data_IF_558015978947
#
_entry.id   IF_558015978947
#
_cell.length_a   1.000
_cell.length_b   1.000
_cell.length_c   1.000
_cell.angle_alpha   90.00
_cell.angle_beta   90.00
_cell.angle_gamma   90.00
#
_symmetry.space_group_name_H-M   'P 1'
#
loop_
_entity.id
_entity.type
_entity.pdbx_description
1 polymer ?
#
# COMPACT_ATOMS: atom_id res chain seq x y z
N UNK A 1 18.64 -1.55 -14.42
CA UNK A 1 19.50 -0.61 -14.30
C UNK A 1 19.17 -0.11 -12.85
N UNK A 2 20.18 0.07 -12.22
CA UNK A 2 19.95 0.39 -10.77
C UNK A 2 19.59 1.76 -10.36
N UNK A 3 19.06 2.46 -9.34
CA UNK A 3 18.71 3.76 -8.94
C UNK A 3 20.20 4.57 -8.67
N UNK A 4 20.04 5.84 -9.20
CA UNK A 4 21.29 6.61 -9.06
C UNK A 4 20.88 7.74 -8.23
N UNK A 5 21.83 8.74 -7.68
CA UNK A 5 21.68 9.81 -7.41
C UNK A 5 20.93 10.75 -7.67
N UNK A 6 20.94 10.70 -9.11
CA UNK A 6 20.46 11.38 -10.25
C UNK A 6 19.55 10.96 -10.71
N UNK A 7 19.08 9.44 -10.90
CA UNK A 7 18.24 9.18 -11.95
C UNK A 7 17.73 7.85 -11.23
N UNK A 8 15.92 7.69 -10.75
CA UNK A 8 15.65 6.72 -10.59
C UNK A 8 14.92 5.88 -11.94
N UNK A 9 15.32 4.22 -11.82
CA UNK A 9 15.07 3.75 -12.70
C UNK A 9 13.78 3.49 -12.79
N UNK A 10 13.45 2.70 -13.93
CA UNK A 10 11.64 3.12 -14.35
C UNK A 10 11.24 2.05 -13.64
N UNK A 11 11.54 0.77 -13.05
CA UNK A 11 10.49 0.58 -11.86
C UNK A 11 10.50 0.56 -10.76
N UNK A 12 11.66 1.60 -10.15
CA UNK A 12 11.45 2.24 -8.80
C UNK A 12 10.01 2.96 -9.45
N UNK A 13 10.00 4.06 -10.39
CA UNK A 13 8.72 5.13 -10.59
C UNK A 13 7.96 4.22 -10.93
N UNK A 14 7.78 3.58 -11.69
CA UNK A 14 6.61 2.90 -12.11
C UNK A 14 5.83 1.79 -11.13
N UNK A 15 6.40 1.36 -10.56
CA UNK A 15 5.82 0.69 -9.29
C UNK A 15 5.65 1.19 -7.93
N UNK A 16 6.29 2.10 -7.68
CA UNK A 16 5.96 3.61 -6.90
C UNK A 16 4.31 4.47 -7.11
N UNK A 17 4.13 4.69 -8.54
CA UNK A 17 3.07 5.39 -9.15
C UNK A 17 2.00 4.40 -9.30
N UNK A 18 2.43 3.02 -9.61
CA UNK A 18 1.06 2.01 -9.58
C UNK A 18 0.48 1.86 -8.06
N UNK A 19 1.32 1.61 -6.99
CA UNK A 19 1.00 1.12 -5.58
C UNK A 19 0.14 2.33 -5.25
N UNK A 20 1.12 3.89 -5.15
CA UNK A 20 0.34 4.74 -5.00
C UNK A 20 -0.77 5.17 -5.59
N UNK A 21 -1.49 4.79 -7.00
CA UNK A 21 -2.74 4.56 -7.94
C UNK A 21 -3.86 4.11 -6.94
N UNK A 22 -3.28 2.89 -6.84
CA UNK A 22 -4.49 1.26 -6.43
C UNK A 22 -4.67 2.32 -4.63
N UNK A 23 -3.42 2.27 -3.95
CA UNK A 23 -3.62 2.55 -2.50
C UNK A 23 -4.57 3.89 -2.15
N UNK A 24 -4.40 5.34 -2.95
CA UNK A 24 -5.68 5.99 -2.72
C UNK A 24 -6.58 5.58 -3.35
N UNK A 25 -6.87 5.39 -4.65
CA UNK A 25 -7.85 4.84 -5.20
C UNK A 25 -8.78 3.95 -4.44
N UNK A 26 -8.10 2.94 -3.34
CA UNK A 26 -8.89 1.89 -2.50
C UNK A 26 -9.05 2.85 -1.22
N UNK A 27 -8.52 3.96 -1.01
CA UNK A 27 -8.68 4.78 0.50
C UNK A 27 -9.96 5.50 -0.19
N UNK A 28 -10.41 6.23 -1.41
CA UNK A 28 -11.20 7.04 -1.32
C UNK A 28 -12.50 6.41 -1.65
N UNK A 29 -11.90 4.89 -2.74
CA UNK A 29 -13.77 4.16 -2.48
C UNK A 29 -13.86 3.30 -1.52
N UNK A 30 -13.20 3.46 -0.52
CA UNK A 30 -13.59 2.67 0.84
C UNK A 30 -14.17 1.48 0.56
N UNK A 31 -15.73 1.23 1.08
CA UNK A 31 -16.35 -0.51 0.23
C UNK A 31 -17.93 0.33 0.08
N UNK A 32 -17.71 1.43 -0.68
CA UNK A 32 -18.86 1.60 -1.51
C UNK A 32 -18.74 0.76 -2.90
N UNK A 33 -17.50 -0.12 -3.51
CA UNK A 33 -16.85 -0.94 -4.17
C UNK A 33 -16.64 -2.30 -3.69
N UNK A 34 -17.15 -2.66 -3.18
CA UNK A 34 -16.91 -3.73 -2.20
C UNK A 34 -15.51 -4.87 -3.49
N UNK A 35 -16.29 -5.40 -4.37
CA UNK A 35 -15.76 -6.17 -4.97
C UNK A 35 -14.35 -5.79 -5.69
N UNK A 36 -14.42 -4.31 -6.05
CA UNK A 36 -13.37 -3.58 -6.88
C UNK A 36 -12.11 -3.42 -5.57
N UNK A 37 -12.44 -2.96 -4.40
CA UNK A 37 -11.96 -2.81 -3.15
C UNK A 37 -11.48 -4.39 -2.91
N UNK A 38 -11.70 -5.61 -2.43
CA UNK A 38 -11.00 -6.69 -2.67
C UNK A 38 -10.25 -7.06 -3.56
N UNK A 39 -10.81 -6.81 -4.63
CA UNK A 39 -10.23 -7.27 -5.89
C UNK A 39 -8.42 -6.75 -5.92
N UNK A 40 -8.78 -5.44 -6.13
CA UNK A 40 -7.40 -4.59 -5.68
C UNK A 40 -7.00 -4.57 -5.36
N UNK A 41 -7.61 -4.78 -3.64
CA UNK A 41 -6.27 -4.61 -2.26
C UNK A 41 -5.85 -5.96 -2.08
N UNK A 42 -6.28 -6.92 -3.26
CA UNK A 42 -5.53 -8.52 -3.32
C UNK A 42 -5.01 -8.45 -4.54
N UNK A 43 -5.09 -8.08 -5.41
CA UNK A 43 -4.08 -7.76 -6.37
C UNK A 43 -2.37 -6.86 -5.96
N UNK A 44 -2.88 -6.14 -4.90
CA UNK A 44 -1.47 -5.23 -4.95
C UNK A 44 -0.59 -5.59 -4.38
N UNK A 45 -0.70 -6.96 -3.48
CA UNK A 45 0.29 -7.52 -3.15
C UNK A 45 1.67 -7.83 -3.91
N UNK A 46 1.14 -8.09 -5.13
CA UNK A 46 2.00 -8.61 -6.38
C UNK A 46 3.36 -7.33 -6.13
N UNK A 47 3.06 -6.27 -7.26
CA UNK A 47 3.81 -5.01 -7.21
C UNK A 47 4.57 -4.45 -5.91
N UNK A 48 3.53 -4.74 -4.59
CA UNK A 48 3.97 -4.60 -3.69
C UNK A 48 5.72 -5.45 -2.95
N UNK A 49 5.59 -7.05 -3.13
CA UNK A 49 6.34 -7.44 -2.82
C UNK A 49 7.14 -7.62 -4.01
N UNK A 50 7.67 -7.00 -5.26
CA UNK A 50 8.50 -6.93 -5.83
C UNK A 50 9.24 -5.23 -5.90
N UNK A 51 8.70 -3.99 -5.15
CA UNK A 51 8.81 -3.29 -4.51
C UNK A 51 10.17 -3.55 -2.97
N UNK A 52 9.42 -4.38 -2.32
CA UNK A 52 10.25 -4.46 -1.17
C UNK A 52 11.88 -5.47 -1.85
N UNK A 53 11.26 -6.23 -2.57
CA UNK A 53 12.59 -6.91 -3.55
C UNK A 53 13.36 -6.34 -4.10
N UNK A 54 12.95 -5.40 -4.62
CA UNK A 54 14.01 -4.36 -5.30
C UNK A 54 14.44 -3.35 -4.52
N UNK A 55 13.86 -3.27 -2.84
CA UNK A 55 14.49 -1.88 -2.43
C UNK A 55 15.71 -2.67 -1.30
N UNK A 56 15.24 -3.80 -0.85
CA UNK A 56 16.33 -5.00 -0.73
C UNK A 56 17.48 -5.11 -1.10
N UNK A 57 17.45 -4.98 -2.71
CA UNK A 57 18.47 -5.63 -3.79
C UNK A 57 19.27 -3.87 -3.83
N UNK A 58 18.53 -3.06 -4.00
CA UNK A 58 18.98 -1.88 -4.88
C UNK A 58 19.00 -0.43 -3.42
N UNK A 59 18.18 -0.57 -1.95
CA UNK A 59 18.65 0.14 -1.42
C UNK A 59 17.94 1.18 -1.40
N UNK A 60 17.79 2.42 -0.78
CA UNK A 60 16.92 3.41 -0.77
C UNK A 60 17.81 4.49 -1.79
N UNK A 61 16.60 5.50 -2.39
CA UNK A 61 17.39 6.79 -3.10
C UNK A 61 17.92 7.43 -2.44
N UNK A 62 19.01 8.29 -3.06
CA UNK A 62 20.40 8.68 -2.16
C UNK A 62 19.90 10.01 -1.84
N UNK A 63 19.34 10.65 -1.02
CA UNK A 63 18.79 11.79 -1.02
C UNK A 63 19.63 13.08 -1.76
N UNK A 64 18.73 14.09 -2.72
CA UNK A 64 19.62 14.93 -3.47
C UNK A 64 20.54 16.24 -2.94
N UNK A 65 20.01 16.93 -1.57
CA UNK A 65 20.35 18.10 -1.00
C UNK A 65 20.78 17.22 0.68
N UNK A 66 21.70 17.93 1.48
CA UNK A 66 21.54 17.81 2.69
C UNK A 66 20.53 18.22 3.67
N UNK A 67 19.68 17.24 4.02
CA UNK A 67 18.81 17.52 4.95
C UNK A 67 18.97 17.43 6.41
N UNK A 68 18.02 18.35 7.25
CA UNK A 68 18.02 18.54 8.77
C UNK A 68 18.07 17.01 9.67
N UNK A 69 18.97 16.97 10.24
CA UNK A 69 18.98 15.21 10.62
C UNK A 69 17.73 14.55 11.31
N UNK A 70 16.40 15.54 11.67
CA UNK A 70 14.84 15.39 12.30
C UNK A 70 14.20 14.84 10.47
N UNK A 71 14.46 15.22 9.66
CA UNK A 71 13.81 15.17 8.57
C UNK A 71 14.24 14.11 7.77
N UNK A 72 15.58 13.84 7.65
CA UNK A 72 16.04 12.56 7.12
C UNK A 72 15.70 11.35 8.11
N UNK A 73 14.88 11.54 9.26
CA UNK A 73 14.86 10.09 10.12
C UNK A 73 13.52 9.70 10.16
N UNK A 74 12.19 11.50 9.78
CA UNK A 74 10.66 11.33 9.58
C UNK A 74 11.02 10.77 7.92
N UNK A 75 11.46 11.29 6.89
CA UNK A 75 11.55 10.45 5.79
C UNK A 75 11.57 8.91 5.51
N UNK A 76 12.80 8.51 6.24
CA UNK A 76 12.84 7.33 6.39
C UNK A 76 12.10 6.08 7.30
N UNK A 77 11.20 6.88 8.43
CA UNK A 77 10.20 6.63 8.99
C UNK A 77 8.91 6.07 8.17
N UNK A 78 8.58 7.13 7.60
CA UNK A 78 7.67 6.94 6.53
C UNK A 78 7.59 6.21 5.51
N UNK A 79 8.91 6.18 5.05
CA UNK A 79 8.45 5.05 3.93
C UNK A 79 8.74 3.77 4.18
N UNK A 80 9.17 3.54 5.35
CA UNK A 80 8.69 1.91 6.37
C UNK A 80 7.72 1.62 6.64
N UNK A 81 7.09 2.82 7.12
CA UNK A 81 5.35 2.77 7.48
C UNK A 81 4.75 2.41 6.18
N UNK A 82 4.96 3.14 5.02
CA UNK A 82 4.46 3.22 3.86
C UNK A 82 4.71 1.83 2.94
N UNK A 83 5.98 1.37 3.15
CA UNK A 83 6.15 -0.21 2.77
C UNK A 83 5.61 -1.47 3.33
N UNK A 84 5.35 -1.44 5.09
CA UNK A 84 5.27 -2.53 5.60
C UNK A 84 3.49 -2.62 5.70
N UNK A 85 2.98 -0.98 5.93
CA UNK A 85 1.57 -1.19 5.33
C UNK A 85 0.88 -1.17 4.44
N UNK A 86 1.62 -1.05 3.25
CA UNK A 86 0.75 -1.43 2.16
C UNK A 86 1.06 -2.95 1.81
N UNK A 87 1.72 -3.88 2.91
CA UNK A 87 1.60 -5.45 2.71
C UNK A 87 1.16 -5.46 3.86
N UNK A 88 1.39 -4.98 4.88
CA UNK A 88 -0.05 -5.72 6.02
C UNK A 88 -1.62 -5.30 5.68
N UNK A 89 -2.12 -4.14 4.89
CA UNK A 89 -3.01 -3.82 4.50
C UNK A 89 -4.09 -5.55 3.60
N UNK A 90 -3.37 -5.45 2.50
CA UNK A 90 -3.56 -6.59 1.71
C UNK A 90 -3.93 -7.86 2.39
N UNK A 91 -2.92 -8.07 3.29
CA UNK A 91 -2.86 -9.56 4.39
C UNK A 91 -3.42 -9.39 5.09
N UNK A 92 -4.35 -8.60 6.07
CA UNK A 92 -5.19 -8.19 7.16
C UNK A 92 -6.79 -8.46 6.43
N UNK A 93 -6.72 -8.02 5.02
CA UNK A 93 -7.86 -7.98 4.21
C UNK A 93 -8.31 -9.25 4.05
N UNK A 94 -7.31 -9.83 3.55
CA UNK A 94 -7.33 -11.28 2.98
C UNK A 94 -7.76 -12.37 4.12
N UNK A 95 -7.18 -12.26 5.23
CA UNK A 95 -7.61 -12.98 6.54
C UNK A 95 -8.63 -12.39 6.53
N UNK A 96 -9.19 -11.25 6.97
CA UNK A 96 -10.58 -10.93 7.81
C UNK A 96 -11.74 -11.81 7.00
N UNK A 97 -11.28 -11.55 5.52
CA UNK A 97 -12.20 -12.31 4.47
C UNK A 97 -12.31 -13.50 4.70
N UNK A 98 -11.69 -14.37 4.55
CA UNK A 98 -11.70 -16.10 4.93
C UNK A 98 -12.23 -16.46 6.08
N UNK A 99 -11.47 -16.11 7.02
CA UNK A 99 -11.98 -16.10 8.31
C UNK A 99 -13.19 -15.67 8.84
N UNK A 100 -13.74 -14.35 7.98
CA UNK A 100 -15.26 -14.08 8.61
C UNK A 100 -15.67 -14.95 7.74
N UNK A 101 -15.82 -16.30 6.52
CA UNK A 101 -16.25 -16.70 5.54
C UNK A 101 -16.82 -16.40 4.29
N UNK A 102 -16.48 -15.02 4.02
CA UNK A 102 -16.75 -14.76 3.26
C UNK A 102 -15.55 -14.74 1.78
N UNK A 103 -15.34 -15.43 1.95
CA UNK A 103 -13.34 -16.47 0.94
C UNK A 103 -13.17 -15.17 0.27
N UNK A 104 -13.03 -15.63 -1.26
CA UNK A 104 -11.60 -15.35 -1.81
C UNK A 104 -12.16 -14.84 -3.08
N UNK A 105 -12.66 -13.38 -4.03
CA UNK A 105 -13.17 -13.43 -4.94
C UNK A 105 -12.11 -12.24 -5.60
N UNK A 106 -11.96 -12.57 -7.17
CA UNK A 106 -11.12 -12.25 -7.77
C UNK A 106 -12.01 -10.99 -9.42
N UNK A 107 -12.66 -9.86 -9.18
CA UNK A 107 -13.05 -9.76 -10.27
C UNK A 107 -14.69 -10.96 -10.78
N UNK A 108 -14.73 -11.68 -9.78
CA UNK A 108 -15.79 -12.35 -10.29
C UNK A 108 -15.54 -13.95 -10.32
N UNK A 109 -14.02 -14.49 -10.32
CA UNK A 109 -13.28 -15.14 -10.13
C UNK A 109 -13.22 -15.68 -8.89
N UNK A 110 -14.13 -17.04 -8.49
CA UNK A 110 -13.75 -17.48 -6.85
C UNK A 110 -12.49 -18.30 -6.57
N UNK A 111 -11.23 -17.92 -6.02
CA UNK A 111 -10.36 -18.77 -5.01
C UNK A 111 -10.79 -19.06 -4.16
N UNK A 112 -11.67 -19.13 -3.09
CA UNK A 112 -11.74 -19.13 -1.83
C UNK A 112 -13.42 -19.00 -1.87
N UNK A 113 -14.33 -20.07 -1.55
CA UNK A 113 -15.70 -19.97 -1.91
C UNK A 113 -16.08 -19.16 -0.23
N UNK A 114 -17.02 -18.69 -0.03
CA UNK A 114 -18.04 -18.53 0.91
C UNK A 114 -18.68 -19.58 1.99
N UNK A 115 -18.39 -18.93 3.05
CA UNK A 115 -19.05 -20.43 3.98
C UNK A 115 -20.27 -20.20 4.23
N UNK A 116 -21.33 -21.11 4.01
CA UNK A 116 -22.38 -20.46 4.68
C UNK A 116 -22.95 -21.46 5.43
N UNK A 117 -24.34 -21.68 6.29
CA UNK A 117 -24.59 -21.95 6.99
C UNK A 117 -25.59 -23.21 6.13
N UNK A 118 -25.44 -24.46 6.91
CA UNK A 118 -25.78 -25.58 6.04
C UNK A 118 -27.41 -25.64 6.02
N UNK A 119 -28.05 -25.17 6.82
CA UNK A 119 -29.32 -25.07 6.94
C UNK A 119 -30.27 -23.59 6.24
N UNK A 120 -29.44 -22.73 5.98
CA UNK A 120 -29.88 -21.48 5.17
C UNK A 120 -28.74 -20.97 4.35
N UNK A 121 -28.57 -21.16 3.24
CA UNK A 121 -27.47 -20.77 2.18
C UNK A 121 -27.42 -19.07 2.29
N UNK A 122 -28.26 -18.51 3.16
CA UNK A 122 -28.53 -16.96 2.94
C UNK A 122 -27.55 -16.29 3.77
N UNK A 123 -26.96 -17.49 5.12
CA UNK A 123 -26.01 -16.62 5.94
C UNK A 123 -24.51 -17.39 6.03
N UNK A 124 -24.22 -16.22 6.07
CA UNK A 124 -22.28 -16.44 5.86
C UNK A 124 -22.32 -17.02 7.64
N UNK A 125 -21.56 -17.84 7.57
CA UNK A 125 -20.88 -17.81 8.74
C UNK A 125 -19.66 -18.45 8.90
N UNK A 126 -18.62 -17.50 10.14
CA UNK A 126 -17.11 -17.09 9.79
C UNK A 126 -16.60 -18.53 10.44
N UNK A 127 -15.67 -19.11 9.54
CA UNK A 127 -14.70 -19.71 9.85
C UNK A 127 -14.23 -20.01 11.13
N UNK A 128 -13.80 -18.69 11.71
CA UNK A 128 -13.00 -18.24 13.57
C UNK A 128 -13.20 -16.82 13.33
N UNK A 129 -14.37 -16.05 14.05
CA UNK A 129 -15.22 -15.23 14.28
C UNK A 129 -13.03 -14.08 14.96
N UNK A 130 -13.05 -15.07 15.74
CA UNK A 130 -11.73 -13.86 16.77
C UNK A 130 -11.16 -13.63 15.89
N UNK A 131 -10.12 -14.61 15.23
CA UNK A 131 -9.32 -13.60 13.86
C UNK A 131 -9.87 -13.05 12.37
N UNK A 132 -10.81 -13.16 12.64
CA UNK A 132 -11.47 -12.20 11.53
C UNK A 132 -11.41 -11.28 12.22
N UNK A 133 -12.18 -10.89 13.14
CA UNK A 133 -12.03 -9.38 14.10
C UNK A 133 -10.95 -8.61 14.60
N UNK A 134 -9.74 -9.69 15.07
CA UNK A 134 -8.47 -9.17 14.91
C UNK A 134 -7.85 -8.93 13.67
N UNK A 135 -8.52 -9.26 12.81
CA UNK A 135 -7.55 -9.32 11.33
C UNK A 135 -8.20 -7.36 11.03
N UNK A 136 -9.99 -7.48 11.08
CA UNK A 136 -10.35 -6.22 10.95
C UNK A 136 -9.74 -4.97 12.09
N UNK A 137 -9.83 -4.94 12.81
CA UNK A 137 -9.33 -4.15 13.59
C UNK A 137 -7.70 -3.85 13.42
N UNK A 138 -6.71 -4.66 12.75
CA UNK A 138 -5.81 -4.46 12.23
C UNK A 138 -5.36 -3.65 10.91
N UNK A 139 -6.60 -4.33 9.87
CA UNK A 139 -6.79 -3.60 8.96
C UNK A 139 -6.85 -2.18 9.02
N UNK A 140 -8.46 -1.79 10.09
CA UNK A 140 -9.06 -0.32 10.08
C UNK A 140 -7.72 0.59 10.80
N UNK A 141 -7.02 -0.09 11.63
CA UNK A 141 -6.26 0.35 12.71
C UNK A 141 -4.51 1.31 11.29
N UNK A 142 -4.17 -0.07 10.57
CA UNK A 142 -3.18 0.41 9.29
C UNK A 142 -3.59 1.15 8.37
N UNK A 143 -4.71 1.35 8.42
CA UNK A 143 -5.23 2.40 7.24
C UNK A 143 -5.57 3.47 7.65
N UNK A 144 -5.75 3.75 8.68
CA UNK A 144 -5.96 5.40 9.37
C UNK A 144 -4.32 5.83 9.94
N UNK A 145 -3.07 4.95 9.91
CA UNK A 145 -2.20 5.12 9.66
C UNK A 145 -1.44 5.50 8.55
N UNK A 146 -1.93 4.85 7.69
CA UNK A 146 -1.08 5.50 5.75
C UNK A 146 -2.29 6.46 6.08
N UNK A 147 -2.89 6.35 5.75
CA UNK A 147 -3.92 7.74 5.32
C UNK A 147 -3.19 9.17 6.06
N UNK A 148 -3.05 8.99 7.31
CA UNK A 148 -1.74 10.36 8.03
C UNK A 148 -0.25 9.92 7.36
N UNK A 149 0.07 8.89 6.94
CA UNK A 149 1.35 8.94 6.85
C UNK A 149 1.40 9.48 5.30
N UNK A 150 0.70 8.90 4.38
CA UNK A 150 0.58 9.25 3.11
C UNK A 150 0.09 10.81 2.97
N UNK A 151 -0.87 11.14 4.10
CA UNK A 151 -0.60 12.79 3.83
C UNK A 151 0.63 13.71 3.84
N UNK A 152 1.17 13.14 5.27
CA UNK A 152 3.06 13.77 5.77
C UNK A 152 3.86 13.09 4.55
N UNK A 153 3.73 12.07 3.64
CA UNK A 153 4.70 12.00 2.70
C UNK A 153 4.53 12.74 1.47
N UNK A 154 3.37 13.01 1.35
CA UNK A 154 2.65 14.34 0.18
C UNK A 154 3.44 15.59 0.90
N UNK A 155 3.24 16.04 1.96
CA UNK A 155 3.32 17.61 2.46
C UNK A 155 5.17 17.24 1.93
N UNK A 156 5.78 16.10 2.95
CA UNK A 156 7.39 16.23 2.42
C UNK A 156 7.46 16.73 1.40
N UNK A 157 7.31 16.01 0.57
CA UNK A 157 7.66 16.01 -1.27
C UNK A 157 7.56 17.08 -2.07
N UNK A 158 6.54 17.78 -1.86
CA UNK A 158 6.05 19.51 -1.45
C UNK A 158 6.75 20.32 -1.04
N UNK A 159 7.26 19.96 0.15
CA UNK A 159 8.26 20.77 0.87
C UNK A 159 9.64 20.56 -0.16
N UNK A 160 9.99 19.68 -0.24
CA UNK A 160 11.31 19.50 -0.90
C UNK A 160 11.25 20.23 -2.32
N UNK A 161 10.41 20.50 -3.02
CA UNK A 161 10.19 20.87 -4.58
C UNK A 161 9.98 22.45 -4.27
N UNK A 162 8.86 23.03 -3.46
CA UNK A 162 8.42 24.13 -3.67
C UNK A 162 9.63 24.77 -2.93
N UNK A 163 10.24 24.32 -1.40
CA UNK A 163 11.10 25.30 -0.48
C UNK A 163 12.42 25.33 -0.73
N UNK A 164 12.46 23.64 -0.53
CA UNK A 164 14.25 23.23 -0.87
C UNK A 164 14.26 23.52 -2.40
N UNK A 165 13.51 23.85 -3.50
CA UNK A 165 13.59 23.69 -4.70
C UNK A 165 14.40 22.67 -5.49
N UNK A 166 14.13 21.24 -4.68
CA UNK A 166 15.24 20.71 -5.43
C UNK A 166 14.63 19.47 -6.57
N UNK A 167 14.71 18.65 -7.06
CA UNK A 167 14.59 18.00 -8.24
C UNK A 167 13.68 16.55 -7.80
N UNK A 168 13.70 16.60 -6.34
CA UNK A 168 13.21 15.40 -6.03
C UNK A 168 11.78 14.90 -6.48
N UNK A 169 10.48 15.87 -6.99
CA UNK A 169 9.66 15.62 -7.82
C UNK A 169 9.75 15.01 -9.41
N UNK A 170 10.71 16.08 -9.95
CA UNK A 170 11.01 15.93 -11.05
C UNK A 170 12.03 14.28 -11.43
N UNK A 171 12.71 14.01 -10.17
CA UNK A 171 13.12 12.52 -10.63
C UNK A 171 11.78 11.57 -10.43
N UNK A 172 10.66 12.06 -9.85
CA UNK A 172 9.66 10.85 -9.80
C UNK A 172 9.00 10.69 -10.96
N UNK A 173 8.95 11.86 -11.93
CA UNK A 173 8.38 11.94 -13.02
C UNK A 173 9.08 12.29 -14.32
N UNK A 174 10.25 11.84 -13.92
CA UNK A 174 11.63 11.68 -15.39
C UNK A 174 11.28 12.95 -15.99
N UNK A 175 11.06 13.92 -15.87
CA UNK A 175 10.95 15.17 -16.32
C UNK A 175 12.52 15.83 -16.00
N UNK A 176 13.23 15.94 -17.72
CA UNK A 176 14.35 16.91 -17.38
C UNK A 176 14.11 18.07 -17.48
N UNK A 177 15.01 18.93 -16.52
CA UNK A 177 15.24 20.33 -16.48
C UNK A 177 16.50 20.49 -17.34
#
# INVERSE_FOLDING_TARGET
>A
MRDTKEKLSLLSIGLHGLIASIVIGLIIMGMDYPIIHKSLGLLIIIPVIIRIIWRIKNGWPIPLNKQVKIETILAKASHWILIIGSFLLPTTGAIMSIYGGYGIDIFGLILIPESYDPNNKDIIIPINKMVSNIAYELHDLVADLMIGVIFLHIIGALKHHFIYKDHTLYRMFRINK
#
